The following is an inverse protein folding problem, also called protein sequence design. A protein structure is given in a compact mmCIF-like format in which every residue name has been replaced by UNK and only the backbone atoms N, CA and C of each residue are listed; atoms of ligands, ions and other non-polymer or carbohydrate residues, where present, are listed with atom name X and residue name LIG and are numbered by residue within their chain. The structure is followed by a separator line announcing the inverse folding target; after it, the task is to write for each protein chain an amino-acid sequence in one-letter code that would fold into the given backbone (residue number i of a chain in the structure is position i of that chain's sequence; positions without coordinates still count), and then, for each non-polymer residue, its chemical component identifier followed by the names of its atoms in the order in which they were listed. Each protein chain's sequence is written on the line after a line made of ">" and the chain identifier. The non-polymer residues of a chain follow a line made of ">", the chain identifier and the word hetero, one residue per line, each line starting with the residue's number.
data_IF_149466091049
#
_entry.id   IF_149466091049
#
_cell.length_a   1.000
_cell.length_b   1.000
_cell.length_c   1.000
_cell.angle_alpha   90.00
_cell.angle_beta   90.00
_cell.angle_gamma   90.00
#
_symmetry.space_group_name_H-M   'P 1'
#
loop_
_entity.id
_entity.type
_entity.pdbx_description
1 polymer ?
#
# COMPACT_ATOMS: atom_id res chain seq x y z
N UNK A 1 -48.78 -1.21 -42.16
CA UNK A 1 -47.51 -2.34 -42.29
C UNK A 1 -47.93 -3.40 -42.27
N UNK A 2 -47.51 -4.39 -43.08
CA UNK A 2 -47.73 -5.94 -42.73
C UNK A 2 -46.68 -6.31 -42.18
N UNK A 3 -46.73 -7.21 -41.45
CA UNK A 3 -45.74 -7.97 -39.97
C UNK A 3 -44.51 -8.80 -41.16
N UNK A 4 -44.47 -8.36 -42.06
CA UNK A 4 -43.73 -8.82 -42.71
C UNK A 4 -42.22 -7.80 -43.46
N UNK A 5 -43.20 -6.70 -43.32
CA UNK A 5 -42.45 -5.22 -43.79
C UNK A 5 -41.38 -4.63 -42.59
N UNK A 6 -42.60 -4.93 -41.42
CA UNK A 6 -41.65 -4.35 -39.94
C UNK A 6 -40.27 -5.43 -39.98
N UNK A 7 -40.77 -6.84 -39.87
CA UNK A 7 -39.21 -7.47 -39.92
C UNK A 7 -38.36 -7.48 -40.67
N UNK A 8 -38.53 -6.82 -42.47
CA UNK A 8 -37.89 -6.74 -43.10
C UNK A 8 -37.00 -5.06 -42.39
N UNK A 9 -37.46 -4.35 -42.35
CA UNK A 9 -37.05 -2.71 -41.76
C UNK A 9 -36.30 -3.37 -40.48
N UNK A 10 -36.69 -3.84 -39.26
CA UNK A 10 -35.69 -4.38 -38.15
C UNK A 10 -34.53 -5.30 -38.83
N UNK A 11 -34.39 -6.13 -39.74
CA UNK A 11 -33.29 -7.01 -40.19
C UNK A 11 -32.35 -5.89 -40.76
N UNK A 12 -32.86 -5.49 -41.74
CA UNK A 12 -32.03 -4.16 -42.26
C UNK A 12 -31.18 -3.31 -41.09
N UNK A 13 -32.07 -2.81 -40.56
CA UNK A 13 -31.29 -1.56 -39.59
C UNK A 13 -30.35 -2.40 -38.69
N UNK A 14 -30.58 -3.84 -38.51
CA UNK A 14 -29.54 -4.81 -37.76
C UNK A 14 -28.39 -5.00 -38.28
N UNK A 15 -28.69 -5.26 -39.63
CA UNK A 15 -28.04 -5.38 -40.37
C UNK A 15 -26.64 -4.30 -40.69
N UNK A 16 -27.14 -2.82 -40.92
CA UNK A 16 -25.90 -1.55 -40.75
C UNK A 16 -26.02 -1.51 -39.65
N UNK A 17 -26.19 -1.52 -38.67
CA UNK A 17 -25.69 -1.46 -37.31
C UNK A 17 -24.41 -2.63 -37.23
N UNK A 18 -24.95 -3.91 -37.34
CA UNK A 18 -23.66 -4.73 -37.20
C UNK A 18 -22.38 -4.89 -38.81
N UNK A 19 -23.03 -4.45 -39.55
CA UNK A 19 -21.74 -3.43 -40.46
C UNK A 19 -21.19 -2.40 -39.73
N UNK A 20 -21.38 -1.65 -39.38
CA UNK A 20 -21.04 -0.24 -39.16
C UNK A 20 -20.26 -0.53 -37.95
N UNK A 21 -20.50 -1.71 -36.59
CA UNK A 21 -19.60 -1.72 -35.78
C UNK A 21 -18.70 -2.75 -36.23
N UNK A 22 -18.35 -4.06 -37.28
CA UNK A 22 -17.79 -4.58 -38.11
C UNK A 22 -16.59 -3.54 -38.59
N UNK A 23 -16.82 -2.45 -39.44
CA UNK A 23 -16.08 -1.71 -39.45
C UNK A 23 -15.37 -0.84 -38.23
N UNK A 24 -15.85 -0.25 -37.71
CA UNK A 24 -15.33 0.10 -36.47
C UNK A 24 -14.09 -0.68 -35.78
N UNK A 25 -14.68 -1.86 -35.71
CA UNK A 25 -13.61 -3.03 -35.48
C UNK A 25 -12.21 -3.33 -36.03
N UNK A 26 -13.07 -3.56 -37.26
CA UNK A 26 -11.56 -3.51 -38.53
C UNK A 26 -10.71 -2.36 -38.50
N UNK A 27 -11.41 -1.42 -38.32
CA UNK A 27 -10.49 0.50 -38.63
C UNK A 27 -9.85 0.16 -37.18
N UNK A 28 -10.32 0.24 -35.92
CA UNK A 28 -9.53 0.33 -34.78
C UNK A 28 -8.45 -0.89 -34.99
N UNK A 29 -8.93 -2.21 -35.56
CA UNK A 29 -7.45 -2.91 -35.38
C UNK A 29 -6.41 -2.62 -36.24
N UNK A 30 -6.91 -2.20 -37.44
CA UNK A 30 -5.85 -1.93 -38.17
C UNK A 30 -5.16 -0.46 -37.69
N UNK A 31 -5.85 0.61 -37.64
CA UNK A 31 -5.36 1.74 -36.73
C UNK A 31 -3.96 1.30 -35.95
N UNK A 32 -4.58 0.26 -34.97
CA UNK A 32 -3.55 -0.27 -33.78
C UNK A 32 -2.25 -0.71 -34.22
N UNK A 33 -2.74 -1.71 -35.07
CA UNK A 33 -1.62 -2.03 -35.87
C UNK A 33 -0.63 -1.42 -36.76
N UNK A 34 -1.29 -0.74 -37.35
CA UNK A 34 -0.21 0.61 -38.12
C UNK A 34 0.35 1.40 -36.94
N UNK A 35 -0.25 1.88 -36.11
CA UNK A 35 0.07 2.64 -34.95
C UNK A 35 1.20 1.72 -34.30
N UNK A 36 0.84 0.37 -33.97
CA UNK A 36 2.41 -0.73 -33.21
C UNK A 36 3.49 -0.66 -34.56
N UNK A 37 3.19 -1.10 -35.81
CA UNK A 37 3.89 -1.03 -36.72
C UNK A 37 5.31 0.13 -37.02
N UNK A 38 4.31 1.20 -36.52
CA UNK A 38 5.37 2.52 -36.44
C UNK A 38 5.81 2.83 -35.42
N UNK A 39 5.26 2.29 -34.30
CA UNK A 39 5.94 2.55 -33.25
C UNK A 39 7.03 1.68 -32.30
N UNK A 40 7.00 0.84 -33.26
CA UNK A 40 7.67 -0.73 -32.68
C UNK A 40 9.58 -0.72 -32.87
N UNK A 41 9.70 -0.14 -34.47
CA UNK A 41 11.29 0.49 -34.51
C UNK A 41 11.78 1.41 -33.71
N UNK A 42 10.82 2.69 -33.63
CA UNK A 42 11.18 3.98 -32.71
C UNK A 42 11.58 3.02 -31.47
N UNK A 43 10.81 2.43 -30.69
CA UNK A 43 11.19 1.49 -29.35
C UNK A 43 12.44 1.21 -29.12
N UNK A 44 12.78 0.39 -30.00
CA UNK A 44 13.68 -0.10 -30.31
C UNK A 44 15.30 0.41 -30.52
N UNK A 45 14.89 1.71 -31.50
CA UNK A 45 16.20 2.22 -31.46
C UNK A 45 16.28 3.26 -29.78
N UNK A 46 15.66 3.46 -28.60
CA UNK A 46 15.53 4.04 -27.45
C UNK A 46 15.78 2.54 -26.52
N UNK A 47 15.71 1.53 -26.69
CA UNK A 47 15.95 0.19 -25.82
C UNK A 47 17.40 0.66 -26.32
N UNK A 48 18.08 0.06 -27.52
CA UNK A 48 19.28 -0.08 -27.73
C UNK A 48 20.58 0.83 -27.10
N UNK A 49 19.40 2.19 -27.48
CA UNK A 49 20.59 3.53 -26.64
C UNK A 49 20.61 3.84 -25.14
N UNK A 50 19.70 3.03 -24.51
CA UNK A 50 19.38 2.74 -22.99
C UNK A 50 20.20 2.20 -22.80
N UNK A 51 20.16 0.73 -23.16
CA UNK A 51 21.07 -0.37 -23.14
C UNK A 51 22.77 0.37 -22.90
N UNK A 52 23.34 0.67 -24.42
CA UNK A 52 24.31 1.41 -24.13
C UNK A 52 24.68 2.46 -23.35
N UNK A 53 23.69 3.38 -23.00
CA UNK A 53 24.10 4.13 -21.94
C UNK A 53 23.96 3.40 -20.77
N UNK A 54 23.52 2.01 -20.32
CA UNK A 54 23.17 2.10 -19.05
C UNK A 54 24.55 1.16 -18.83
N UNK A 55 25.10 0.41 -19.83
CA UNK A 55 26.46 0.05 -19.30
C UNK A 55 27.46 1.37 -19.70
N UNK A 56 27.44 2.37 -19.40
CA UNK A 56 28.67 3.37 -20.29
C UNK A 56 28.87 3.15 -21.15
N UNK A 57 28.54 2.83 -22.19
CA UNK A 57 28.89 2.80 -23.76
C UNK A 57 28.53 4.03 -24.76
N UNK A 58 27.30 4.69 -23.96
CA UNK A 58 27.22 5.51 -24.67
C UNK A 58 26.60 6.93 -23.58
N UNK A 59 26.76 8.39 -24.56
CA UNK A 59 26.73 9.85 -23.68
C UNK A 59 25.19 9.75 -23.35
N UNK A 60 24.61 10.78 -22.17
CA UNK A 60 23.24 11.38 -21.91
C UNK A 60 22.46 11.87 -23.32
N UNK A 61 23.32 12.57 -23.93
CA UNK A 61 22.97 13.54 -24.95
C UNK A 61 22.20 12.58 -25.91
N UNK A 62 22.87 11.51 -26.49
CA UNK A 62 22.24 10.17 -26.98
C UNK A 62 21.04 10.03 -26.55
N UNK A 63 20.49 9.56 -25.67
CA UNK A 63 19.29 9.27 -24.83
C UNK A 63 18.60 10.22 -24.87
N UNK A 64 18.86 11.70 -24.51
CA UNK A 64 17.80 12.58 -25.03
C UNK A 64 17.30 12.89 -26.17
N UNK A 65 18.52 12.77 -27.09
CA UNK A 65 18.18 12.90 -28.51
C UNK A 65 17.00 12.01 -28.94
N UNK A 66 17.41 10.88 -28.84
CA UNK A 66 16.26 9.65 -29.29
C UNK A 66 14.72 10.22 -28.34
N UNK A 67 14.98 10.09 -26.89
CA UNK A 67 13.85 10.30 -26.04
C UNK A 67 12.68 11.32 -27.00
N UNK A 68 13.49 12.74 -27.19
CA UNK A 68 12.84 13.55 -28.09
C UNK A 68 12.11 13.51 -29.44
N UNK A 69 12.73 12.52 -30.05
CA UNK A 69 12.09 12.14 -31.17
C UNK A 69 10.45 11.14 -30.94
N UNK A 70 10.42 10.68 -30.33
CA UNK A 70 9.19 9.57 -30.06
C UNK A 70 8.16 10.89 -29.57
N UNK A 71 6.86 10.61 -29.38
CA UNK A 71 5.36 10.85 -29.33
C UNK A 71 5.70 10.83 -27.32
N UNK A 72 5.36 11.35 -26.89
CA UNK A 72 5.53 11.98 -25.74
C UNK A 72 4.59 10.62 -24.38
N UNK A 73 4.06 9.92 -24.39
CA UNK A 73 3.91 8.96 -23.94
C UNK A 73 4.99 7.88 -24.03
N UNK A 74 5.24 7.62 -24.93
CA UNK A 74 6.35 6.77 -25.07
C UNK A 74 7.61 7.09 -24.48
N UNK A 75 8.31 8.48 -24.63
CA UNK A 75 8.82 8.66 -23.99
C UNK A 75 9.10 8.49 -22.78
N UNK A 76 7.55 8.56 -21.82
CA UNK A 76 7.52 8.81 -20.52
C UNK A 76 7.27 7.12 -20.36
N UNK A 77 6.95 6.00 -21.52
CA UNK A 77 7.08 4.49 -21.03
C UNK A 77 8.22 4.40 -21.62
N UNK A 78 9.28 4.91 -22.04
CA UNK A 78 10.28 4.06 -22.45
C UNK A 78 11.17 4.71 -20.95
N UNK A 79 11.21 6.22 -20.41
CA UNK A 79 11.62 6.26 -19.12
C UNK A 79 10.93 5.17 -17.62
N UNK A 80 10.23 5.37 -17.45
CA UNK A 80 9.45 4.55 -16.49
C UNK A 80 10.22 2.50 -16.25
N UNK A 81 10.07 2.13 -17.91
CA UNK A 81 10.45 1.19 -17.86
C UNK A 81 11.93 0.87 -17.53
N UNK A 82 12.94 1.78 -17.78
CA UNK A 82 14.45 2.10 -17.69
C UNK A 82 14.71 2.40 -15.71
N UNK A 83 14.04 3.21 -15.61
CA UNK A 83 14.06 4.02 -14.57
C UNK A 83 14.65 3.09 -12.92
N UNK A 84 14.42 1.75 -13.23
CA UNK A 84 14.82 0.54 -11.95
C UNK A 84 15.46 -0.46 -12.64
N UNK A 85 16.29 -0.08 -13.56
CA UNK A 85 17.25 -1.78 -14.51
C UNK A 85 18.98 -0.10 -15.39
N UNK A 86 18.65 0.93 -14.13
CA UNK A 86 20.34 1.53 -13.99
C UNK A 86 20.57 2.40 -12.95
N UNK A 87 21.25 2.15 -12.58
CA UNK A 87 22.46 2.92 -11.28
C UNK A 87 21.62 4.43 -11.13
N UNK A 88 21.50 4.49 -9.63
CA UNK A 88 20.63 5.75 -9.00
C UNK A 88 21.45 7.35 -9.66
N UNK A 89 22.44 6.95 -9.38
CA UNK A 89 23.62 8.16 -9.80
C UNK A 89 23.71 8.89 -11.36
N UNK A 90 23.72 7.37 -12.13
CA UNK A 90 23.32 7.68 -13.72
C UNK A 90 21.82 8.28 -14.18
N UNK A 91 21.21 7.65 -13.60
CA UNK A 91 19.99 8.36 -13.76
C UNK A 91 19.55 9.40 -12.93
N UNK A 92 19.91 9.36 -11.77
CA UNK A 92 19.83 11.21 -11.50
C UNK A 92 20.40 12.42 -12.90
N UNK A 93 21.78 12.10 -13.18
CA UNK A 93 22.33 12.74 -14.24
C UNK A 93 21.45 13.03 -15.17
N UNK A 94 20.39 12.03 -15.90
CA UNK A 94 19.68 11.66 -16.88
C UNK A 94 18.01 12.76 -16.59
N UNK A 95 17.82 12.50 -15.51
CA UNK A 95 16.63 13.12 -14.52
C UNK A 95 16.96 14.94 -14.75
N UNK A 96 17.79 15.26 -14.32
CA UNK A 96 18.64 16.60 -14.12
C UNK A 96 18.91 17.25 -15.57
N UNK A 97 19.22 16.35 -16.91
CA UNK A 97 19.45 16.95 -17.95
C UNK A 97 18.12 16.69 -18.94
N UNK A 98 17.08 15.91 -18.03
CA UNK A 98 15.57 16.72 -18.45
C UNK A 98 15.09 17.80 -18.32
N UNK A 99 15.82 18.48 -17.57
CA UNK A 99 15.10 19.83 -17.35
C UNK A 99 15.42 20.51 -18.97
N UNK A 100 15.97 20.24 -19.59
CA UNK A 100 16.67 21.14 -20.53
C UNK A 100 15.38 20.65 -21.54
N UNK A 101 15.12 19.48 -21.80
CA UNK A 101 14.24 19.49 -22.56
C UNK A 101 13.09 20.05 -22.96
N UNK A 102 12.82 20.64 -24.08
CA UNK A 102 11.54 21.20 -23.87
C UNK A 102 10.27 20.35 -24.08
N UNK A 103 9.98 18.80 -24.27
CA UNK A 103 9.32 18.19 -24.31
C UNK A 103 8.74 17.76 -22.79
N UNK A 104 10.07 17.69 -22.24
CA UNK A 104 9.97 17.36 -20.95
C UNK A 104 9.77 18.48 -19.71
N UNK A 105 9.54 20.09 -20.25
CA UNK A 105 8.88 20.92 -19.52
C UNK A 105 7.62 21.43 -19.84
N UNK A 106 7.27 20.27 -20.94
CA UNK A 106 6.03 20.44 -21.42
C UNK A 106 5.04 19.57 -20.88
N UNK A 107 5.60 18.34 -20.62
CA UNK A 107 5.26 17.63 -19.44
C UNK A 107 4.76 17.78 -18.22
N UNK A 108 5.29 18.58 -17.70
CA UNK A 108 5.49 19.29 -16.51
C UNK A 108 4.68 19.86 -16.19
N UNK A 109 4.42 20.71 -17.36
CA UNK A 109 2.88 21.98 -17.30
C UNK A 109 1.66 21.02 -17.30
N UNK A 110 1.11 19.93 -17.88
CA UNK A 110 0.15 19.15 -17.70
C UNK A 110 0.31 18.45 -16.25
N UNK A 111 0.52 18.39 -15.18
CA UNK A 111 0.23 18.71 -14.07
C UNK A 111 -1.09 19.68 -13.57
N UNK A 112 -0.90 20.32 -14.14
CA UNK A 112 -1.94 21.44 -13.76
C UNK A 112 -3.37 21.39 -15.08
N UNK A 113 -3.57 19.93 -15.94
CA UNK A 113 -4.36 20.30 -16.73
C UNK A 113 -5.75 20.02 -16.09
N UNK A 114 -6.83 20.47 -16.78
CA UNK A 114 -8.20 19.95 -16.74
C UNK A 114 -8.22 18.30 -16.92
N UNK A 115 -7.72 17.83 -17.99
CA UNK A 115 -7.52 16.45 -17.98
C UNK A 115 -7.18 15.56 -17.49
N UNK A 116 -7.43 14.65 -17.03
CA UNK A 116 -6.65 13.69 -15.51
C UNK A 116 -5.79 12.64 -16.16
N UNK A 117 -6.09 12.72 -17.60
CA UNK A 117 -4.84 11.53 -18.35
C UNK A 117 -3.66 12.40 -18.56
N UNK A 118 -3.63 13.68 -18.66
CA UNK A 118 -2.12 14.49 -19.17
C UNK A 118 -1.78 14.44 -17.75
N UNK A 119 -2.63 15.01 -16.26
CA UNK A 119 -1.75 14.76 -15.26
C UNK A 119 -1.36 13.79 -14.75
N UNK A 120 -1.95 12.49 -15.54
CA UNK A 120 -1.29 10.54 -14.91
C UNK A 120 0.16 11.22 -15.97
N UNK A 121 0.02 11.65 -16.84
CA UNK A 121 0.84 11.75 -17.49
C UNK A 121 2.16 12.71 -17.33
N UNK A 122 1.90 13.24 -16.71
CA UNK A 122 3.06 14.27 -15.91
C UNK A 122 3.80 13.73 -14.34
N UNK A 123 2.20 13.12 -13.57
CA UNK A 123 2.83 12.14 -12.70
C UNK A 123 3.73 10.84 -12.67
N UNK A 124 3.22 9.88 -13.66
CA UNK A 124 4.54 9.54 -14.08
C UNK A 124 5.84 9.48 -14.59
N UNK A 125 5.99 10.64 -15.41
CA UNK A 125 7.15 11.26 -15.67
C UNK A 125 7.51 11.76 -14.79
N UNK A 126 7.32 12.72 -13.74
CA UNK A 126 7.89 13.23 -12.51
C UNK A 126 8.21 11.62 -11.20
N UNK A 127 7.73 10.69 -11.41
CA UNK A 127 8.03 9.91 -10.47
C UNK A 127 9.46 9.04 -10.80
N UNK A 128 9.39 9.26 -12.18
CA UNK A 128 11.25 8.99 -12.56
C UNK A 128 12.40 9.90 -13.11
N UNK A 129 11.56 11.76 -13.13
CA UNK A 129 12.44 12.30 -13.71
C UNK A 129 12.41 13.75 -12.49
N UNK A 130 11.82 13.47 -11.85
CA UNK A 130 11.66 14.39 -10.57
C UNK A 130 12.92 14.80 -10.51
N UNK A 131 12.99 16.35 -10.12
CA UNK A 131 13.59 17.22 -8.90
C UNK A 131 13.39 17.63 -8.07
N UNK A 132 14.31 18.11 -7.45
CA UNK A 132 13.92 18.87 -6.28
C UNK A 132 12.71 20.29 -6.63
N UNK A 133 13.20 20.99 -7.63
CA UNK A 133 12.34 21.38 -8.35
C UNK A 133 11.12 21.63 -8.21
N UNK A 134 10.81 20.13 -8.91
CA UNK A 134 9.68 19.77 -8.96
C UNK A 134 8.21 19.49 -7.93
N UNK A 135 8.73 19.48 -6.73
CA UNK A 135 8.18 19.50 -5.21
C UNK A 135 6.80 20.62 -5.50
N UNK A 136 6.70 21.60 -5.62
CA UNK A 136 5.18 21.81 -5.93
C UNK A 136 4.28 21.51 -6.81
N UNK A 137 4.86 20.91 -7.92
CA UNK A 137 3.80 20.27 -8.92
C UNK A 137 3.68 18.85 -8.14
N UNK A 138 4.47 18.23 -8.03
CA UNK A 138 3.95 17.10 -6.89
C UNK A 138 3.24 17.07 -5.66
N UNK A 139 3.31 18.24 -5.03
CA UNK A 139 2.30 18.38 -3.78
C UNK A 139 1.02 17.89 -4.66
N UNK A 140 0.57 19.25 -5.73
CA UNK A 140 -0.78 19.35 -5.99
C UNK A 140 -1.11 17.94 -6.95
N UNK A 141 -0.24 16.75 -7.41
CA UNK A 141 -0.61 15.82 -7.96
C UNK A 141 -0.77 14.83 -7.14
N UNK A 142 -0.37 14.59 -5.64
CA UNK A 142 -1.01 14.49 -4.62
C UNK A 142 -2.17 14.21 -4.17
N UNK A 143 -2.31 14.86 -4.14
CA UNK A 143 -4.04 16.12 -3.49
C UNK A 143 -4.58 15.58 -4.41
N UNK A 144 -4.78 15.17 -5.95
CA UNK A 144 -5.38 15.16 -6.97
C UNK A 144 -6.89 13.97 -6.94
N UNK A 145 -7.82 14.55 -7.33
CA UNK A 145 -8.65 13.66 -7.18
C UNK A 145 -8.80 12.16 -7.49
N UNK A 146 -7.94 11.72 -8.81
CA UNK A 146 -7.74 10.97 -9.33
C UNK A 146 -6.97 9.66 -8.96
N UNK A 147 -7.49 8.69 -8.56
CA UNK A 147 -6.66 7.61 -8.04
C UNK A 147 -5.39 7.47 -8.70
N UNK A 148 -5.48 7.32 -10.36
CA UNK A 148 -4.05 7.12 -10.47
C UNK A 148 -3.05 7.98 -10.73
N UNK A 149 -3.68 9.14 -10.59
CA UNK A 149 -3.05 10.48 -10.30
C UNK A 149 -1.75 10.38 -9.56
N UNK A 150 -3.05 10.44 -8.29
CA UNK A 150 -1.55 10.46 -6.66
C UNK A 150 -0.99 9.06 -6.54
N UNK A 151 -1.35 8.08 -7.02
CA UNK A 151 -1.01 6.96 -6.84
C UNK A 151 0.62 6.89 -7.86
N UNK A 152 0.55 7.47 -9.15
CA UNK A 152 1.96 7.81 -9.81
C UNK A 152 3.08 8.65 -9.10
N UNK A 153 1.85 9.85 -8.49
CA UNK A 153 2.54 10.92 -7.90
C UNK A 153 3.44 10.16 -6.54
N UNK A 154 2.75 9.66 -5.46
CA UNK A 154 3.60 9.09 -4.66
C UNK A 154 4.88 8.34 -4.61
N UNK A 155 5.12 7.82 -5.73
CA UNK A 155 6.26 7.65 -6.30
C UNK A 155 7.63 7.95 -6.24
N UNK A 156 7.34 9.06 -6.87
CA UNK A 156 8.56 10.69 -6.66
C UNK A 156 9.39 10.53 -5.55
N UNK A 157 8.31 9.77 -4.22
CA UNK A 157 9.05 9.91 -2.63
C UNK A 157 10.68 8.82 -2.89
N UNK A 158 9.99 7.89 -3.75
CA UNK A 158 11.82 7.38 -3.79
C UNK A 158 12.47 7.90 -4.35
N UNK A 159 12.55 9.32 -4.85
CA UNK A 159 13.49 9.38 -5.86
C UNK A 159 14.04 11.10 -5.25
N UNK A 160 13.11 11.84 -4.65
CA UNK A 160 13.00 13.14 -4.26
C UNK A 160 12.94 13.46 -2.77
N UNK A 161 14.08 13.18 -1.89
CA UNK A 161 13.89 13.66 -1.02
C UNK A 161 13.27 14.93 -0.15
N UNK A 162 11.79 14.83 0.18
CA UNK A 162 11.64 15.73 0.43
C UNK A 162 10.34 15.59 1.64
N UNK A 163 10.67 16.32 2.99
CA UNK A 163 9.90 16.59 3.90
C UNK A 163 8.32 17.23 3.98
N UNK A 164 8.30 17.88 3.00
CA UNK A 164 6.82 18.46 2.24
C UNK A 164 6.16 17.38 1.63
N UNK A 165 6.80 15.67 0.93
CA UNK A 165 6.04 15.42 0.06
C UNK A 165 5.63 14.28 1.08
N UNK A 166 6.44 13.90 1.95
CA UNK A 166 5.96 12.65 2.75
C UNK A 166 4.92 12.94 3.72
N UNK A 167 5.03 14.57 4.21
CA UNK A 167 3.96 14.66 4.88
C UNK A 167 2.71 14.80 4.37
N UNK A 168 3.02 15.18 3.10
CA UNK A 168 1.34 14.98 2.37
C UNK A 168 0.88 14.16 1.74
N UNK A 169 1.80 12.69 1.70
CA UNK A 169 1.59 11.65 1.73
C UNK A 169 1.03 10.96 3.17
N UNK A 170 1.84 11.14 3.78
CA UNK A 170 1.19 10.96 4.97
C UNK A 170 -0.06 11.23 5.57
N UNK A 171 -0.26 12.20 5.11
CA UNK A 171 -1.70 13.33 5.21
C UNK A 171 -2.76 12.75 4.65
N UNK A 172 -2.22 12.24 3.73
CA UNK A 172 -3.54 11.74 2.81
C UNK A 172 -4.01 10.04 3.08
N UNK A 173 -2.61 9.43 3.76
CA UNK A 173 -3.19 7.63 3.87
C UNK A 173 -4.13 7.55 4.75
N UNK A 174 -4.52 8.23 5.57
CA UNK A 174 -6.07 8.21 6.36
C UNK A 174 -7.17 7.85 5.63
N UNK A 175 -7.22 8.49 4.54
CA UNK A 175 -8.63 8.64 3.31
C UNK A 175 -8.56 7.58 2.31
N UNK A 176 -7.15 7.06 1.81
CA UNK A 176 -7.33 6.09 1.35
C UNK A 176 -7.77 4.55 1.67
N UNK A 177 -8.15 4.14 -0.26
CA UNK A 177 -8.67 2.52 -0.05
C UNK A 177 -7.73 1.81 0.41
N UNK A 178 -7.74 0.73 1.17
CA UNK A 178 -6.88 -0.40 1.85
C UNK A 178 -5.52 -0.88 0.86
N UNK A 179 -5.47 -0.95 -0.50
CA UNK A 179 -4.62 -1.41 -1.50
C UNK A 179 -3.87 -0.19 -1.59
N UNK A 180 -4.89 0.80 -2.11
CA UNK A 180 -4.14 2.12 -2.38
C UNK A 180 -2.99 2.30 -1.21
N UNK A 181 -3.69 2.73 0.06
CA UNK A 181 -2.99 2.77 1.70
C UNK A 181 -1.96 2.32 1.66
N UNK A 182 -1.79 0.41 1.28
CA UNK A 182 -0.24 0.00 1.49
C UNK A 182 0.37 0.20 0.37
N UNK A 183 -0.10 0.75 -0.56
CA UNK A 183 1.26 1.53 -1.85
C UNK A 183 2.01 2.52 -1.17
N UNK A 184 0.88 3.21 -0.47
CA UNK A 184 1.59 4.53 0.01
C UNK A 184 2.59 4.16 1.39
N UNK A 185 1.94 3.25 1.71
CA UNK A 185 2.68 2.83 3.19
C UNK A 185 4.03 2.41 2.65
N UNK A 186 4.21 1.96 1.30
CA UNK A 186 5.27 1.11 1.53
C UNK A 186 6.21 2.48 0.57
N UNK A 187 5.69 3.51 0.26
CA UNK A 187 6.56 4.57 -0.74
C UNK A 187 6.93 5.22 0.77
N UNK A 188 6.09 5.60 1.63
CA UNK A 188 6.80 6.22 2.94
C UNK A 188 8.00 5.61 3.72
N UNK A 189 7.59 4.32 4.00
CA UNK A 189 8.60 3.36 4.39
C UNK A 189 10.55 3.76 4.42
N UNK A 190 10.63 4.11 3.12
CA UNK A 190 11.69 4.61 2.78
C UNK A 190 12.09 5.99 3.41
N UNK A 191 11.32 6.92 3.65
CA UNK A 191 11.87 7.88 4.37
C UNK A 191 11.68 7.82 5.94
N UNK A 192 11.33 6.65 6.36
CA UNK A 192 11.71 6.39 8.27
C UNK A 192 11.75 7.30 9.13
N UNK A 193 12.52 8.13 8.55
CA UNK A 193 12.95 9.37 10.22
C UNK A 193 12.45 10.42 10.09
N UNK A 194 11.73 10.78 8.89
CA UNK A 194 11.05 11.83 8.99
C UNK A 194 9.31 11.34 8.99
N UNK A 195 8.83 9.99 8.51
CA UNK A 195 8.30 9.55 9.16
C UNK A 195 7.86 9.33 10.25
N UNK A 196 9.09 8.89 11.33
CA UNK A 196 8.22 8.74 12.38
C UNK A 196 8.33 9.84 12.90
N UNK A 197 8.84 11.16 13.04
CA UNK A 197 8.82 12.54 13.63
C UNK A 197 7.60 12.86 12.81
N UNK A 198 7.19 12.84 12.04
CA UNK A 198 5.37 12.81 12.03
C UNK A 198 4.22 12.30 12.32
N UNK A 199 4.70 11.06 12.58
CA UNK A 199 4.16 9.93 13.56
C UNK A 199 3.76 10.52 15.44
N UNK A 200 4.99 10.64 15.15
CA UNK A 200 4.86 11.50 17.12
C UNK A 200 4.19 12.58 17.56
N UNK A 201 3.91 13.34 16.04
CA UNK A 201 3.29 14.82 16.75
C UNK A 201 1.62 14.29 16.29
N UNK A 202 1.85 13.63 15.35
CA UNK A 202 0.39 13.25 15.10
C UNK A 202 -0.54 12.36 15.91
N UNK A 203 -0.06 11.36 16.34
CA UNK A 203 -0.21 10.44 17.50
C UNK A 203 -0.38 10.88 18.90
N UNK A 204 0.18 12.03 19.13
CA UNK A 204 -0.22 12.77 19.99
C UNK A 204 -1.49 13.44 20.30
N UNK A 205 -1.71 13.41 19.12
CA UNK A 205 -3.64 14.24 19.29
C UNK A 205 -4.17 13.32 18.95
N UNK A 206 -4.81 13.33 20.00
CA UNK A 206 -5.59 12.21 20.43
C UNK A 206 -7.22 12.18 19.18
N UNK A 207 -7.79 13.79 19.15
CA UNK A 207 -8.52 14.10 18.22
C UNK A 207 -8.46 14.00 16.28
N UNK A 208 -7.44 13.17 16.34
CA UNK A 208 -7.17 13.30 14.79
C UNK A 208 -8.09 12.34 14.40
N UNK A 209 -9.04 12.82 13.32
CA UNK A 209 -9.92 11.84 12.46
C UNK A 209 -9.52 10.78 11.58
N UNK A 210 -7.99 10.64 11.65
CA UNK A 210 -7.14 9.80 10.70
C UNK A 210 -6.23 9.16 11.37
N UNK A 211 -6.78 8.84 13.10
CA UNK A 211 -5.44 8.72 13.80
C UNK A 211 -5.38 6.88 13.71
N UNK A 212 -6.99 6.15 13.97
CA UNK A 212 -7.42 4.98 13.26
C UNK A 212 -5.80 4.11 12.49
N UNK A 213 -6.09 4.86 11.36
CA UNK A 213 -5.36 4.51 9.98
C UNK A 213 -3.56 4.60 10.12
N UNK A 214 -4.06 5.85 11.07
CA UNK A 214 -2.20 6.15 11.09
C UNK A 214 -1.50 5.21 12.28
N UNK A 215 -1.81 4.90 13.38
CA UNK A 215 -2.17 3.67 14.30
C UNK A 215 -1.78 2.64 13.55
N UNK A 216 -2.90 2.53 12.74
CA UNK A 216 -2.31 0.97 11.68
C UNK A 216 -1.14 1.15 11.35
N UNK A 217 -0.88 2.11 10.29
CA UNK A 217 0.54 2.18 9.70
C UNK A 217 1.48 2.15 10.72
N UNK A 218 1.43 2.91 11.72
CA UNK A 218 2.63 2.94 12.94
C UNK A 218 2.77 1.51 13.57
N UNK A 219 1.83 1.04 13.58
CA UNK A 219 2.25 -0.89 14.32
C UNK A 219 2.63 -1.53 13.29
N UNK A 220 2.35 -1.21 11.94
CA UNK A 220 3.06 -2.17 10.92
C UNK A 220 4.92 -1.33 10.45
N UNK A 221 4.81 -0.38 10.71
CA UNK A 221 6.55 0.06 10.99
C UNK A 221 7.56 -0.56 12.24
N UNK A 222 6.94 -1.03 13.52
CA UNK A 222 7.79 -1.37 14.63
C UNK A 222 8.40 -0.96 15.38
N UNK A 223 8.26 0.96 15.31
CA UNK A 223 9.50 1.94 15.21
C UNK A 223 9.50 2.11 16.94
N UNK A 224 10.63 1.67 17.02
CA UNK A 224 10.80 1.43 19.24
C UNK A 224 10.35 2.86 19.48
N UNK A 225 10.65 3.97 18.87
CA UNK A 225 10.69 5.55 19.21
C UNK A 225 8.65 5.25 19.32
N UNK A 226 8.33 5.15 18.40
CA UNK A 226 6.45 5.21 18.54
C UNK A 226 5.69 4.58 19.91
N UNK A 227 6.28 3.91 20.51
CA UNK A 227 6.29 2.63 21.31
C UNK A 227 4.83 3.93 22.37
N UNK A 228 6.24 4.58 22.75
CA UNK A 228 5.24 4.89 24.33
C UNK A 228 4.02 6.10 23.93
N UNK A 229 4.15 6.62 22.60
CA UNK A 229 2.90 7.55 22.11
C UNK A 229 1.72 6.29 21.57
N UNK A 230 2.40 4.91 21.16
CA UNK A 230 0.79 4.32 21.02
C UNK A 230 0.55 3.82 22.04
N UNK A 231 1.43 3.47 23.64
CA UNK A 231 0.78 3.15 24.56
C UNK A 231 -0.24 4.11 25.29
N UNK A 232 -0.03 5.24 24.88
CA UNK A 232 -0.72 6.12 25.86
C UNK A 232 -2.10 6.11 24.99
N UNK A 233 -1.97 5.68 23.78
CA UNK A 233 -3.33 5.31 23.02
C UNK A 233 -4.16 4.08 23.50
N UNK A 234 -3.98 3.42 24.35
CA UNK A 234 -4.31 2.36 24.22
C UNK A 234 -5.93 2.62 25.62
N UNK A 235 -5.79 3.68 25.58
CA UNK A 235 -7.28 4.32 26.30
C UNK A 235 -7.90 5.20 25.31
N UNK A 236 -7.87 5.37 24.23
CA UNK A 236 -8.72 5.68 23.69
C UNK A 236 -10.25 5.59 23.08
N UNK A 237 -11.02 6.18 22.95
CA UNK A 237 -12.48 6.38 23.05
C UNK A 237 -12.98 4.79 21.60
N UNK A 238 -12.25 5.57 20.52
CA UNK A 238 -12.51 4.97 19.16
C UNK A 238 -11.50 3.07 19.72
N UNK A 239 -12.39 2.18 19.28
CA UNK A 239 -12.47 1.05 19.56
C UNK A 239 -11.49 0.50 18.85
N UNK A 240 -11.66 0.89 17.85
CA UNK A 240 -10.32 0.72 16.20
C UNK A 240 -9.21 1.27 16.37
N UNK A 241 -8.88 2.38 16.90
CA UNK A 241 -7.68 3.25 17.47
C UNK A 241 -6.93 1.88 18.50
N UNK A 242 -7.81 1.50 19.66
CA UNK A 242 -7.19 0.27 20.73
C UNK A 242 -7.12 -0.59 19.98
N UNK A 243 -7.66 -1.43 19.04
CA UNK A 243 -7.22 -2.72 17.76
C UNK A 243 -6.20 -2.37 17.74
N UNK A 244 -5.42 -1.00 16.64
CA UNK A 244 -4.74 -0.71 15.98
C UNK A 244 -3.23 -0.90 17.36
N UNK A 245 -3.48 -0.28 18.65
CA UNK A 245 -2.64 -0.44 19.42
C UNK A 245 -2.26 -1.40 20.04
N UNK A 246 -3.01 -2.47 20.46
CA UNK A 246 -2.90 -3.95 20.86
C UNK A 246 -1.89 -4.53 19.48
N UNK A 247 -2.47 -4.09 18.15
CA UNK A 247 -1.69 -5.04 17.50
C UNK A 247 -0.02 -4.70 17.47
N UNK A 248 0.20 -3.28 17.73
CA UNK A 248 1.66 -2.37 17.74
C UNK A 248 2.23 -3.29 18.95
N UNK A 249 1.42 -2.87 20.13
CA UNK A 249 2.36 -3.31 21.06
C UNK A 249 2.75 -4.95 21.69
N UNK A 250 2.50 -6.05 20.15
CA UNK A 250 2.29 -7.05 20.51
C UNK A 250 4.19 -7.54 19.57
N UNK A 251 4.54 -5.87 19.31
CA UNK A 251 6.19 -5.92 18.83
C UNK A 251 6.94 -5.74 19.77
N UNK A 252 6.58 -5.07 20.85
CA UNK A 252 7.63 -4.19 21.66
C UNK A 252 7.78 -4.76 23.37
N UNK A 253 8.57 -5.88 23.56
CA UNK A 253 8.66 -6.55 24.68
C UNK A 253 8.89 -5.56 25.84
N UNK A 254 8.02 -4.70 26.45
CA UNK A 254 8.79 -4.06 27.08
C UNK A 254 7.36 -4.04 28.82
N UNK A 255 7.76 -3.71 29.72
CA UNK A 255 6.65 -3.66 31.05
C UNK A 255 5.52 -2.83 30.57
N UNK A 256 5.80 -1.39 30.09
CA UNK A 256 4.30 -0.69 29.54
C UNK A 256 3.57 -0.77 28.80
N UNK A 257 4.44 -2.04 28.05
CA UNK A 257 3.50 -2.56 26.43
C UNK A 257 2.45 -3.78 27.00
N UNK A 258 3.35 -4.59 27.96
CA UNK A 258 2.46 -5.38 28.18
C UNK A 258 1.23 -4.94 29.44
N UNK A 259 1.59 -4.16 30.41
CA UNK A 259 0.67 -3.38 31.30
C UNK A 259 -0.43 -2.92 30.16
N UNK A 260 -0.46 -2.23 29.26
CA UNK A 260 -1.01 -2.07 28.82
C UNK A 260 -1.89 -3.03 28.02
N UNK A 261 -1.20 -4.20 27.69
CA UNK A 261 -2.24 -5.10 26.52
C UNK A 261 -3.07 -6.00 27.98
N UNK A 262 -2.75 -5.92 28.98
CA UNK A 262 -3.03 -6.88 30.21
C UNK A 262 -4.58 -6.19 30.42
N UNK A 263 -4.39 -4.70 30.52
CA UNK A 263 -5.76 -3.91 30.12
C UNK A 263 -6.67 -4.02 29.47
N UNK A 264 -6.17 -4.53 27.90
CA UNK A 264 -6.86 -4.65 26.76
C UNK A 264 -7.20 -5.76 26.43
N UNK A 265 -6.81 -6.83 27.44
CA UNK A 265 -7.92 -7.95 27.10
C UNK A 265 -8.91 -8.21 27.54
N UNK A 266 -9.10 -7.32 28.44
CA UNK A 266 -10.62 -7.06 29.38
C UNK A 266 -11.45 -6.01 29.31
N UNK A 267 -10.85 -5.90 27.67
CA UNK A 267 -12.02 -4.27 26.68
C UNK A 267 -13.08 -5.14 26.56
N UNK A 268 -14.30 -3.61 26.62
CA UNK A 268 -15.53 -4.01 25.79
C UNK A 268 -15.89 -4.51 24.62
N UNK A 269 -15.15 -4.36 23.05
CA UNK A 269 -15.39 -4.81 22.30
C UNK A 269 -13.97 -6.04 21.94
N UNK A 270 -14.95 -7.25 21.68
CA UNK A 270 -14.12 -8.18 21.16
C UNK A 270 -13.30 -7.90 20.29
N UNK A 271 -12.72 -7.33 19.55
CA UNK A 271 -11.94 -7.25 18.19
C UNK A 271 -10.39 -6.77 19.56
N UNK A 272 -10.84 -5.51 19.87
CA UNK A 272 -9.64 -5.22 20.92
C UNK A 272 -9.56 -6.46 22.32
N UNK A 273 -9.96 -7.25 22.78
CA UNK A 273 -9.55 -8.50 23.67
C UNK A 273 -8.84 -9.38 22.56
N UNK A 274 -8.97 -9.56 21.20
CA UNK A 274 -8.84 -10.96 20.77
C UNK A 274 -7.37 -10.20 20.38
N UNK A 275 -7.07 -9.19 19.62
CA UNK A 275 -6.00 -8.25 19.19
C UNK A 275 -4.96 -8.84 20.41
N UNK A 276 -5.43 -8.26 21.26
CA UNK A 276 -4.40 -8.31 22.93
C UNK A 276 -4.02 -9.52 23.09
N UNK A 277 -4.60 -10.31 23.34
CA UNK A 277 -4.86 -11.57 23.11
C UNK A 277 -3.22 -12.13 22.23
N UNK A 278 -3.58 -11.91 21.24
CA UNK A 278 -2.57 -12.55 20.16
C UNK A 278 -1.07 -12.03 20.27
N UNK A 279 -1.17 -10.07 21.19
CA UNK A 279 -0.38 -9.88 21.05
C UNK A 279 0.35 -9.70 22.34
N UNK A 280 -0.23 -10.62 23.25
CA UNK A 280 0.70 -10.64 24.41
C UNK A 280 1.09 -12.41 24.51
N UNK A 281 0.67 -13.18 23.24
CA UNK A 281 1.46 -14.57 22.55
C UNK A 281 2.40 -14.12 22.02
N UNK A 282 2.28 -12.96 21.50
CA UNK A 282 3.65 -12.68 20.46
C UNK A 282 4.97 -12.48 22.03
N UNK A 283 4.48 -11.84 22.88
CA UNK A 283 5.21 -11.54 23.51
C UNK A 283 5.70 -12.19 24.69
N UNK A 284 4.82 -13.30 24.89
CA UNK A 284 4.96 -14.66 25.77
C UNK A 284 5.60 -14.70 26.80
N UNK A 285 5.49 -13.31 27.62
CA UNK A 285 5.71 -12.90 29.42
C UNK A 285 4.93 -13.94 29.96
N UNK A 286 5.90 -14.69 30.59
CA UNK A 286 5.19 -15.71 31.31
C UNK A 286 4.10 -15.65 32.55
N UNK A 287 4.53 -13.99 33.19
CA UNK A 287 3.50 -13.55 34.25
C UNK A 287 1.92 -13.33 33.35
N UNK A 288 1.42 -13.21 32.22
CA UNK A 288 0.81 -13.04 31.46
C UNK A 288 -0.73 -14.21 31.13
N UNK A 289 0.53 -15.36 31.58
CA UNK A 289 -0.13 -17.11 31.40
C UNK A 289 -1.47 -16.91 32.21
N UNK A 290 -1.58 -16.31 33.38
CA UNK A 290 -3.55 -16.25 34.28
C UNK A 290 -4.19 -15.60 33.84
N UNK A 291 -4.00 -14.20 33.09
CA UNK A 291 -5.13 -13.71 32.18
C UNK A 291 -5.45 -14.40 31.13
N UNK A 292 -4.39 -14.94 29.95
CA UNK A 292 -4.65 -16.26 29.03
C UNK A 292 -5.23 -17.43 29.01
N UNK A 293 -5.03 -17.99 30.05
CA UNK A 293 -5.95 -18.76 31.13
C UNK A 293 -7.72 -18.67 31.15
N UNK A 294 -7.75 -16.94 31.76
CA UNK A 294 -8.91 -16.85 32.06
C UNK A 294 -9.48 -16.56 30.37
N UNK A 295 -9.14 -16.17 29.49
CA UNK A 295 -9.13 -15.48 28.31
C UNK A 295 -9.96 -16.46 27.43
N UNK A 296 -9.42 -17.70 27.78
CA UNK A 296 -10.08 -18.75 27.06
C UNK A 296 -11.35 -19.11 27.36
N UNK A 297 -11.97 -18.60 28.63
CA UNK A 297 -13.33 -18.27 28.35
C UNK A 297 -14.07 -17.49 28.46
N UNK A 298 -13.33 -16.59 27.29
CA UNK A 298 -14.45 -15.42 26.99
C UNK A 298 -15.74 -15.69 25.97
N UNK A 299 -16.41 -14.85 26.42
CA UNK A 299 -17.74 -14.86 25.65
C UNK A 299 -17.69 -15.21 23.68
N UNK A 300 -16.64 -14.47 23.49
CA UNK A 300 -16.37 -14.29 22.11
C UNK A 300 -15.45 -15.37 21.48
N UNK A 301 -15.75 -16.28 20.85
CA UNK A 301 -15.21 -17.13 19.83
C UNK A 301 -14.03 -16.74 19.45
N UNK A 302 -13.60 -15.55 18.40
CA UNK A 302 -12.59 -15.16 18.20
C UNK A 302 -11.60 -14.68 19.50
N UNK A 303 -12.14 -14.05 20.91
CA UNK A 303 -11.14 -13.96 21.38
C UNK A 303 -10.35 -15.14 22.02
N UNK A 304 -11.52 -16.38 22.02
CA UNK A 304 -11.07 -17.89 22.90
C UNK A 304 -9.98 -18.38 21.70
N UNK A 305 -10.36 -18.27 20.43
CA UNK A 305 -9.74 -18.90 19.46
C UNK A 305 -7.99 -17.98 19.39
N UNK A 306 -7.55 -16.58 19.26
CA UNK A 306 -6.65 -16.07 19.55
C UNK A 306 -6.20 -16.52 20.69
N UNK A 307 -6.54 -16.70 21.84
CA UNK A 307 -6.05 -16.82 23.10
C UNK A 307 -5.13 -18.63 23.52
N UNK A 308 -6.39 -19.17 22.66
CA UNK A 308 -5.79 -20.71 22.51
C UNK A 308 -4.45 -20.69 21.60
N UNK A 309 -4.29 -20.13 20.52
CA UNK A 309 -3.45 -19.76 19.45
C UNK A 309 -1.76 -18.65 20.42
N UNK A 310 -2.29 -17.88 20.86
CA UNK A 310 -1.25 -17.18 22.28
C UNK A 310 -0.58 -18.00 23.26
N UNK A 311 -1.25 -18.92 23.43
CA UNK A 311 -0.90 -19.88 24.78
C UNK A 311 0.12 -20.81 23.88
N UNK A 312 0.23 -21.45 22.71
CA UNK A 312 0.84 -22.58 21.78
C UNK A 312 2.39 -21.31 21.81
N UNK A 313 2.59 -20.06 22.24
CA UNK A 313 3.72 -19.57 21.71
C UNK A 313 4.60 -19.19 23.26
N UNK A 314 3.70 -20.12 24.63
CA UNK A 314 4.45 -19.92 25.95
C UNK A 314 4.98 -21.46 25.94
N UNK A 315 5.09 -22.33 24.99
CA UNK A 315 5.76 -23.68 24.85
C UNK A 315 5.05 -24.73 26.12
N UNK A 316 5.81 -25.18 26.80
CA UNK A 316 5.60 -25.91 27.76
C UNK A 316 4.09 -25.39 29.00
N UNK A 317 4.47 -24.56 29.26
CA UNK A 317 3.42 -23.64 30.20
C UNK A 317 2.31 -23.79 29.44
N UNK A 318 2.28 -23.27 28.33
CA UNK A 318 1.07 -22.54 27.54
C UNK A 318 0.15 -23.77 27.05
N UNK A 319 0.83 -25.14 26.85
CA UNK A 319 0.45 -26.40 26.32
C UNK A 319 -0.09 -27.19 27.44
N UNK A 320 0.54 -26.79 28.96
CA UNK A 320 0.01 -27.19 29.99
C UNK A 320 -1.25 -26.17 30.23
N UNK A 321 -1.45 -25.34 29.68
CA UNK A 321 -2.41 -24.31 30.14
C UNK A 321 -4.15 -24.96 29.35
N UNK A 322 -3.53 -25.27 28.32
CA UNK A 322 -4.42 -25.69 26.83
C UNK A 322 -4.94 -27.44 27.15
N UNK A 323 -4.10 -27.65 27.75
CA UNK A 323 -4.67 -29.73 28.36
C UNK A 323 -5.03 -29.20 29.81
N UNK A 324 -4.90 -28.34 31.04
CA UNK A 324 -5.85 -28.28 31.60
C UNK A 324 -7.21 -28.03 31.75
N UNK A 325 -7.31 -27.01 30.09
CA UNK A 325 -8.33 -26.15 29.62
C UNK A 325 -9.62 -27.67 28.86
N UNK A 326 -8.82 -28.50 28.74
CA UNK A 326 -9.34 -29.63 27.48
C UNK A 326 -10.53 -30.63 28.74
N UNK A 327 -9.24 -30.39 30.06
CA UNK A 327 -10.55 -31.31 30.73
C UNK A 327 -10.99 -30.25 32.11
N UNK A 328 -10.95 -29.27 31.84
CA UNK A 328 -11.87 -28.67 33.05
C UNK A 328 -13.51 -28.33 32.60
N UNK A 329 -14.14 -27.91 33.64
CA UNK A 329 -15.29 -27.44 33.66
C UNK A 329 -15.87 -26.68 32.87
N UNK A 330 -15.30 -25.79 32.16
CA UNK A 330 -16.04 -24.78 30.98
C UNK A 330 -16.38 -25.37 30.08
N UNK A 331 -17.30 -25.55 28.84
CA UNK A 331 -17.39 -25.76 27.89
C UNK A 331 -16.42 -24.94 26.56
N UNK A 332 -16.47 -23.87 26.86
CA UNK A 332 -15.97 -23.00 25.89
C UNK A 332 -14.76 -23.31 25.51
N UNK A 333 -13.97 -22.98 26.63
CA UNK A 333 -12.59 -23.34 27.04
C UNK A 333 -11.99 -25.12 26.66
N UNK A 334 -12.41 -25.94 27.22
CA UNK A 334 -12.57 -27.27 26.27
C UNK A 334 -12.78 -27.33 25.33
N UNK A 335 -13.70 -26.76 24.45
CA UNK A 335 -13.70 -26.82 23.01
C UNK A 335 -13.11 -26.27 22.16
N UNK A 336 -12.22 -25.08 22.94
CA UNK A 336 -11.20 -24.37 22.26
C UNK A 336 -10.10 -24.94 22.50
N UNK A 337 -9.53 -25.73 23.61
CA UNK A 337 -8.21 -26.39 23.83
C UNK A 337 -8.44 -27.81 22.58
N UNK A 338 -9.37 -28.28 22.87
CA UNK A 338 -9.51 -29.20 22.10
C UNK A 338 -8.80 -29.31 20.51
N UNK A 339 -9.17 -27.85 19.89
CA UNK A 339 -9.23 -27.44 18.67
C UNK A 339 -7.79 -27.08 18.47
N UNK A 340 -7.32 -26.33 19.08
CA UNK A 340 -6.06 -25.71 18.81
C UNK A 340 -4.74 -26.91 19.77
N UNK A 341 -5.20 -27.88 20.24
CA UNK A 341 -4.52 -28.97 20.42
C UNK A 341 -4.00 -29.99 19.21
N UNK A 342 -4.98 -30.11 18.47
CA UNK A 342 -5.22 -30.52 17.38
C UNK A 342 -5.28 -30.26 16.05
N UNK A 343 -4.75 -28.71 16.13
CA UNK A 343 -4.01 -28.16 14.87
C UNK A 343 -2.68 -28.71 14.59
N UNK A 344 -2.36 -28.78 13.19
CA UNK A 344 -1.45 -29.56 12.50
C UNK A 344 -0.15 -27.87 12.92
N UNK A 345 1.35 -28.16 13.05
CA UNK A 345 2.28 -26.81 12.41
C UNK A 345 2.37 -26.84 11.57
N UNK A 346 1.29 -26.61 10.40
CA UNK A 346 0.94 -25.77 9.14
C UNK A 346 0.34 -25.15 9.35
N UNK A 347 -0.80 -25.35 10.53
CA UNK A 347 -2.20 -24.57 10.38
C UNK A 347 -1.92 -23.93 11.55
N UNK A 348 -1.10 -23.90 12.42
CA UNK A 348 -0.83 -23.47 13.71
C UNK A 348 0.24 -22.19 13.35
N UNK A 349 0.78 -22.29 12.21
CA UNK A 349 1.65 -21.20 11.23
C UNK A 349 1.10 -20.24 10.72
N UNK A 350 -0.33 -20.63 10.00
CA UNK A 350 -1.48 -20.12 8.91
C UNK A 350 -1.76 -19.04 9.43
N UNK A 351 -2.46 -19.66 11.07
CA UNK A 351 -2.86 -19.02 12.20
C UNK A 351 -2.00 -17.78 12.88
N UNK A 352 -0.99 -17.86 13.02
CA UNK A 352 0.12 -17.20 13.22
C UNK A 352 0.68 -16.12 12.45
N UNK A 353 0.62 -16.41 11.40
CA UNK A 353 0.37 -15.12 10.22
C UNK A 353 -0.24 -14.27 10.28
#
# INVERSE_FOLDING_TARGET
>A
MTTRHFLAVVALVQGVLLAALLILIVLNRWFRLRRRARVHPRRLAVEGVMQRWALGQADVRVVLAQLARLPVPLAVDALVSWSARVPGDRWRRLATALEGEWWARMVRTNSRSARWWKRLEAARFLSVAATPADTPRVLKLLRDPHPAVHIAAVATLERVESAALVTAALERLPQLAPTVGAYYAGMLRRSRAVVVQLLLTRLSRSDDAGLARLTEFAARLQEPALRESLTALAGHPDAEVRTQVARALGAFPHTASIAALTRLVEDAPWPVRAQAARSLGMLADPATLPLLRTALRDENWWVRMRTGLALTRFGPSGRNALLEAEVGADPSARDMARLVLGLSSQALAEFAA
#
